data_IF_323270273918
#
_entry.id   IF_323270273918
#
_cell.length_a   1.000
_cell.length_b   1.000
_cell.length_c   1.000
_cell.angle_alpha   90.00
_cell.angle_beta   90.00
_cell.angle_gamma   90.00
#
_symmetry.space_group_name_H-M   'P 1'
#
loop_
_entity.id
_entity.type
_entity.pdbx_description
1 polymer ?
#
# COMPACT_ATOMS: atom_id res chain seq x y z
N UNK A 1 -6.69 -1.15 2.42
CA UNK A 1 -5.48 -0.56 2.01
C UNK A 1 -4.35 -1.42 1.73
N UNK A 2 -4.05 -2.02 2.40
CA UNK A 2 -3.12 -3.17 2.26
C UNK A 2 -3.48 -4.27 1.37
N UNK A 3 -4.81 -4.49 1.56
CA UNK A 3 -5.28 -5.68 0.31
C UNK A 3 -5.23 -5.58 -0.48
N UNK A 4 -4.94 -4.19 -1.12
CA UNK A 4 -5.27 -3.66 -2.31
C UNK A 4 -3.63 -3.85 -2.97
N UNK A 5 -2.77 -3.27 -2.01
CA UNK A 5 -1.34 -3.31 -2.36
C UNK A 5 -1.30 -4.92 -2.70
N UNK A 6 -1.33 -6.07 -1.52
CA UNK A 6 -1.01 -7.29 -1.86
C UNK A 6 -2.13 -7.84 -3.33
N UNK A 7 -2.95 -7.37 -3.69
CA UNK A 7 -3.48 -7.89 -4.77
C UNK A 7 -2.89 -7.41 -6.16
N UNK A 8 -1.61 -6.76 -6.26
CA UNK A 8 -0.83 -6.23 -7.07
C UNK A 8 -1.34 -4.93 -7.76
N UNK A 9 -2.07 -4.05 -6.90
CA UNK A 9 -2.29 -2.56 -7.82
C UNK A 9 -1.02 -1.53 -7.28
N UNK A 10 -1.41 -0.68 -8.82
CA UNK A 10 -0.67 0.38 -8.38
C UNK A 10 -0.62 1.50 -7.44
N UNK A 11 -0.19 2.88 -7.21
CA UNK A 11 -0.65 3.88 -6.53
C UNK A 11 -2.46 4.17 -7.18
N UNK A 12 -1.94 4.32 -9.01
CA UNK A 12 -3.55 4.83 -10.01
C UNK A 12 -4.33 3.97 -9.60
N UNK A 13 -4.28 3.03 -9.42
CA UNK A 13 -5.20 1.43 -9.12
C UNK A 13 -5.99 2.22 -8.08
N UNK A 14 -4.94 1.85 -7.20
CA UNK A 14 -5.65 1.99 -5.77
C UNK A 14 -6.66 3.24 -5.24
N UNK A 15 -5.85 4.50 -6.48
CA UNK A 15 -6.37 5.51 -5.74
C UNK A 15 -8.32 5.65 -6.65
N UNK A 16 -8.29 5.14 -7.93
CA UNK A 16 -9.36 5.04 -8.56
C UNK A 16 -10.68 3.93 -7.26
N UNK A 17 -10.06 2.76 -7.10
CA UNK A 17 -11.08 1.98 -6.35
C UNK A 17 -11.44 2.93 -5.01
N UNK A 18 -10.44 3.79 -4.05
CA UNK A 18 -11.22 4.17 -2.96
C UNK A 18 -11.52 5.71 -2.91
N UNK A 19 -11.58 6.26 -4.79
CA UNK A 19 -11.71 7.54 -4.64
C UNK A 19 -10.90 8.75 -4.36
N UNK A 20 -9.44 8.20 -3.81
CA UNK A 20 -8.68 9.08 -3.95
C UNK A 20 -7.62 9.58 -4.56
N UNK A 21 -6.81 10.63 -4.73
CA UNK A 21 -5.36 11.02 -5.02
C UNK A 21 -4.42 9.93 -5.53
N UNK A 22 -3.82 9.66 -6.25
CA UNK A 22 -2.50 9.02 -5.95
C UNK A 22 -1.30 9.37 -5.24
N UNK A 23 -1.48 10.80 -4.69
CA UNK A 23 -0.57 11.82 -3.76
C UNK A 23 -0.76 10.83 -2.26
N UNK A 24 -2.51 11.14 -2.35
CA UNK A 24 -2.81 10.49 -0.99
C UNK A 24 -2.38 8.62 -0.33
N UNK A 25 -2.29 7.97 -1.74
CA UNK A 25 -2.44 6.50 -1.91
C UNK A 25 -0.82 6.70 -1.35
N UNK A 26 -0.06 7.57 -2.32
CA UNK A 26 1.11 7.44 -2.18
C UNK A 26 2.02 7.25 -0.40
N UNK A 27 1.17 8.40 -0.19
CA UNK A 27 1.25 9.05 1.45
C UNK A 27 0.74 7.96 2.46
N UNK A 28 -0.50 7.46 2.05
CA UNK A 28 -0.77 6.81 3.28
C UNK A 28 0.18 4.92 2.81
N UNK A 29 0.62 4.41 2.18
CA UNK A 29 1.22 3.65 1.64
C UNK A 29 2.86 3.54 2.34
N UNK A 30 3.37 5.16 2.54
CA UNK A 30 4.48 5.52 2.93
C UNK A 30 4.23 5.14 4.43
N UNK A 31 3.26 5.84 5.29
CA UNK A 31 2.98 6.02 6.25
C UNK A 31 2.59 4.71 7.19
N UNK A 32 2.40 3.40 6.25
CA UNK A 32 2.00 2.29 6.71
C UNK A 32 3.46 1.62 6.55
N UNK A 33 3.97 1.57 5.51
CA UNK A 33 5.55 0.86 5.72
C UNK A 33 6.40 1.65 6.80
N UNK A 34 6.75 2.50 7.54
CA UNK A 34 7.07 3.68 8.48
C UNK A 34 6.26 2.76 9.76
N UNK A 35 5.29 2.76 9.59
CA UNK A 35 4.60 2.20 11.01
C UNK A 35 5.02 0.61 11.36
N UNK A 36 5.32 -0.08 10.12
CA UNK A 36 5.25 -1.36 10.43
C UNK A 36 7.04 -1.24 10.87
N UNK A 37 7.92 -0.96 10.05
CA UNK A 37 9.40 -0.77 9.97
C UNK A 37 9.51 -1.65 8.36
N UNK A 38 9.03 -1.38 7.77
CA UNK A 38 9.30 -1.97 6.37
C UNK A 38 9.93 -1.20 4.98
N UNK A 39 10.42 -1.42 4.38
CA UNK A 39 11.22 -1.47 3.89
C UNK A 39 10.97 -0.61 2.62
N UNK A 40 10.25 -1.44 1.73
CA UNK A 40 9.30 -0.77 1.02
C UNK A 40 8.69 -1.68 0.70
N UNK A 41 7.72 -1.41 -0.53
CA UNK A 41 6.20 -2.51 -0.86
C UNK A 41 6.35 -3.61 -1.02
N UNK A 42 6.94 -4.45 -1.43
CA UNK A 42 7.29 -5.84 -1.50
C UNK A 42 7.32 -6.22 -0.05
N UNK A 43 7.79 -6.04 0.59
CA UNK A 43 8.03 -6.23 2.50
C UNK A 43 6.54 -6.29 2.96
N UNK A 44 5.88 -5.02 2.41
CA UNK A 44 4.71 -4.66 2.94
C UNK A 44 3.23 -6.03 2.90
N UNK A 45 3.83 -6.76 1.27
CA UNK A 45 3.07 -7.65 0.41
C UNK A 45 3.11 -8.99 0.79
N UNK A 46 4.11 -9.20 1.45
CA UNK A 46 5.13 -9.95 2.33
C UNK A 46 4.26 -10.17 3.25
N UNK A 47 4.40 -9.13 4.33
CA UNK A 47 3.49 -9.13 5.80
C UNK A 47 1.87 -9.51 5.48
N UNK A 48 1.75 -8.98 4.68
CA UNK A 48 0.14 -9.11 4.60
C UNK A 48 -0.21 -10.84 4.22
N UNK A 49 0.76 -11.44 3.14
CA UNK A 49 0.87 -12.92 3.56
C UNK A 49 0.84 -13.88 4.35
N UNK A 50 1.84 -13.34 5.11
CA UNK A 50 2.33 -14.09 6.43
C UNK A 50 1.82 -13.93 7.56
N UNK A 51 0.86 -13.02 7.79
CA UNK A 51 -0.10 -12.97 8.72
C UNK A 51 -1.11 -13.48 8.13
#
# INVERSE_FOLDING_TARGET
MIKLVAEGLNNKEIATELFLSEGTVRNYVSSILEKLSLRDRTQLVVYYYKE
#
